data_IF_042607941037
#
_entry.id   IF_042607941037
#
_cell.length_a   1.000
_cell.length_b   1.000
_cell.length_c   1.000
_cell.angle_alpha   90.00
_cell.angle_beta   90.00
_cell.angle_gamma   90.00
#
_symmetry.space_group_name_H-M   'P 1'
#
loop_
_entity.id
_entity.type
_entity.pdbx_description
1 polymer ?
#
# COMPACT_ATOMS: atom_id res chain seq x y z
N UNK A 1 24.43 118.71 4.94
CA UNK A 1 23.06 118.40 5.87
C UNK A 1 22.51 117.46 4.92
N UNK A 2 22.19 116.53 5.24
CA UNK A 2 21.56 115.70 3.94
C UNK A 2 20.70 114.14 5.15
N UNK A 3 19.59 114.22 4.26
CA UNK A 3 18.75 113.20 5.11
C UNK A 3 18.84 111.68 4.84
N UNK A 4 18.56 110.80 5.39
CA UNK A 4 17.82 109.37 5.59
C UNK A 4 17.33 109.33 6.60
N UNK A 5 15.78 108.66 6.74
CA UNK A 5 15.71 108.68 8.05
C UNK A 5 15.50 107.18 8.01
N UNK A 6 16.04 106.13 8.96
CA UNK A 6 15.77 104.71 9.32
C UNK A 6 14.67 104.01 8.51
N UNK A 7 15.09 102.88 8.08
CA UNK A 7 14.31 102.02 7.23
C UNK A 7 13.51 101.09 7.76
N UNK A 8 12.26 101.72 7.99
CA UNK A 8 11.37 100.35 9.13
C UNK A 8 10.59 99.38 8.18
N UNK A 9 11.54 98.19 7.98
CA UNK A 9 11.06 97.07 7.16
C UNK A 9 10.68 96.19 8.12
N UNK A 10 9.30 95.75 8.40
CA UNK A 10 8.47 94.82 8.60
C UNK A 10 8.97 93.79 10.01
N UNK A 11 8.39 94.03 10.78
CA UNK A 11 7.97 92.95 11.93
C UNK A 11 6.93 92.06 11.75
N UNK A 12 6.61 91.09 10.53
CA UNK A 12 5.19 90.50 10.25
C UNK A 12 4.72 89.20 11.39
N UNK A 13 6.03 88.87 11.93
CA UNK A 13 5.74 87.77 12.53
C UNK A 13 4.86 87.05 13.49
N UNK A 14 4.37 87.98 14.09
CA UNK A 14 3.46 87.81 15.23
C UNK A 14 1.68 87.92 14.95
N UNK A 15 1.74 88.26 13.80
CA UNK A 15 0.06 87.95 13.31
C UNK A 15 -0.32 86.62 12.77
N UNK A 16 1.02 86.37 11.99
CA UNK A 16 -0.05 84.97 11.40
C UNK A 16 0.57 83.47 11.39
N UNK A 17 1.00 83.91 12.84
CA UNK A 17 1.12 82.40 13.90
C UNK A 17 -0.01 82.56 15.06
N UNK A 18 -0.73 83.76 15.21
CA UNK A 18 -1.53 83.67 16.20
C UNK A 18 -3.43 83.26 15.50
N UNK A 19 -2.78 83.52 14.02
CA UNK A 19 -4.24 83.22 13.21
C UNK A 19 -4.50 81.75 12.91
N UNK A 20 -2.73 80.84 12.63
CA UNK A 20 -3.17 79.93 12.22
C UNK A 20 -3.57 79.09 13.45
N UNK A 21 -3.23 79.40 14.36
CA UNK A 21 -3.74 78.71 15.49
C UNK A 21 -5.01 79.23 15.90
N UNK A 22 -5.54 79.76 15.64
CA UNK A 22 -7.23 79.88 16.03
C UNK A 22 -8.04 79.16 14.60
N UNK A 23 -7.16 79.49 13.73
CA UNK A 23 -8.24 78.94 12.21
C UNK A 23 -8.04 77.07 12.44
N UNK A 24 -6.90 76.27 13.47
CA UNK A 24 -6.89 74.91 13.71
C UNK A 24 -7.63 74.62 14.75
N UNK A 25 -7.79 75.42 15.20
CA UNK A 25 -8.79 75.40 16.94
C UNK A 25 -10.57 75.48 16.28
N UNK A 26 -10.81 75.91 15.57
CA UNK A 26 -12.12 76.59 14.35
C UNK A 26 -12.44 74.80 13.72
N UNK A 27 -11.07 74.77 13.34
CA UNK A 27 -11.74 73.33 12.31
C UNK A 27 -11.69 72.17 12.94
N UNK A 28 -11.01 72.10 14.45
CA UNK A 28 -11.42 70.85 15.63
C UNK A 28 -13.01 71.37 16.38
N UNK A 29 -13.28 72.11 16.18
CA UNK A 29 -14.56 72.87 17.11
C UNK A 29 -15.82 72.26 15.68
N UNK A 30 -15.33 72.60 14.31
CA UNK A 30 -16.89 72.04 13.77
C UNK A 30 -17.01 70.89 13.22
N UNK A 31 -16.01 69.72 13.63
CA UNK A 31 -16.70 68.36 13.90
C UNK A 31 -17.80 68.46 15.58
N UNK A 32 -18.78 69.40 14.97
CA UNK A 32 -19.90 68.78 15.28
C UNK A 32 -20.44 67.26 15.67
N UNK A 33 -20.35 66.49 16.52
CA UNK A 33 -20.83 65.18 16.06
C UNK A 33 -22.51 65.51 15.65
N UNK A 34 -22.73 65.52 14.65
CA UNK A 34 -24.30 65.99 14.20
C UNK A 34 -24.72 63.92 14.58
N UNK A 35 -25.99 64.21 14.28
CA UNK A 35 -26.56 62.84 14.57
C UNK A 35 -26.07 62.01 13.49
N UNK A 36 -25.09 62.39 12.29
CA UNK A 36 -24.70 61.19 11.51
C UNK A 36 -23.25 60.58 12.30
N UNK A 37 -22.74 61.40 12.94
CA UNK A 37 -21.49 61.16 13.57
C UNK A 37 -22.01 59.95 14.67
N UNK A 38 -23.20 59.91 15.33
CA UNK A 38 -23.65 58.79 16.34
C UNK A 38 -24.35 57.99 15.74
N UNK A 39 -24.90 57.85 14.57
CA UNK A 39 -25.52 57.08 13.56
C UNK A 39 -24.20 56.05 12.37
N UNK A 40 -22.73 56.83 12.64
CA UNK A 40 -22.06 55.88 11.75
C UNK A 40 -21.31 55.30 13.05
N UNK A 41 -21.11 55.90 14.22
CA UNK A 41 -20.77 55.21 15.27
C UNK A 41 -21.54 54.05 15.76
N UNK A 42 -22.76 54.27 16.32
CA UNK A 42 -23.63 52.95 16.06
C UNK A 42 -24.15 51.84 15.22
N UNK A 43 -23.89 52.55 14.10
CA UNK A 43 -23.96 51.41 12.58
C UNK A 43 -22.59 50.73 12.57
N UNK A 44 -21.65 51.17 12.96
CA UNK A 44 -20.45 50.32 12.95
C UNK A 44 -20.44 49.58 13.95
N UNK A 45 -20.79 49.90 15.03
CA UNK A 45 -20.84 49.21 16.46
C UNK A 45 -21.76 47.71 15.99
N UNK A 46 -23.15 48.30 15.82
CA UNK A 46 -24.12 47.25 14.87
C UNK A 46 -23.77 45.96 14.19
N UNK A 47 -22.80 46.67 13.07
CA UNK A 47 -22.39 46.43 11.97
C UNK A 47 -21.23 44.89 12.86
N UNK A 48 -20.59 45.51 13.49
CA UNK A 48 -19.74 44.38 14.20
C UNK A 48 -20.26 43.63 15.32
N UNK A 49 -21.23 43.64 16.03
CA UNK A 49 -21.87 43.13 16.85
C UNK A 49 -22.86 41.57 15.63
N UNK A 50 -23.47 42.23 14.99
CA UNK A 50 -24.06 41.14 13.55
C UNK A 50 -22.64 40.32 13.20
N UNK A 51 -21.49 40.55 12.44
CA UNK A 51 -20.77 40.50 12.48
C UNK A 51 -19.84 38.90 13.25
N UNK A 52 -20.07 38.85 14.39
CA UNK A 52 -19.44 38.75 15.18
C UNK A 52 -20.35 37.34 15.37
N UNK A 53 -21.70 37.59 15.71
CA UNK A 53 -22.79 36.69 15.86
C UNK A 53 -22.89 35.48 15.27
N UNK A 54 -22.62 36.25 13.71
CA UNK A 54 -22.92 35.59 12.65
C UNK A 54 -21.18 34.65 12.59
N UNK A 55 -20.41 35.09 12.55
CA UNK A 55 -19.24 34.01 13.10
C UNK A 55 -18.98 33.05 14.09
N UNK A 56 -19.68 33.63 15.24
CA UNK A 56 -19.84 32.11 16.02
C UNK A 56 -20.77 31.18 15.59
N UNK A 57 -21.82 31.94 14.71
CA UNK A 57 -22.52 30.50 14.33
C UNK A 57 -22.28 29.73 13.00
N UNK A 58 -21.20 30.54 12.18
CA UNK A 58 -20.73 30.28 10.89
C UNK A 58 -19.52 29.15 11.59
N UNK A 59 -20.23 27.88 11.15
CA UNK A 59 -19.59 26.62 10.98
C UNK A 59 -18.80 26.98 9.95
N UNK A 60 -17.61 26.98 9.94
CA UNK A 60 -16.46 26.96 8.90
C UNK A 60 -16.06 25.28 8.35
N UNK A 61 -17.37 25.35 7.09
CA UNK A 61 -16.53 24.18 6.45
C UNK A 61 -15.78 24.33 5.98
N UNK A 62 -14.41 23.59 6.49
CA UNK A 62 -13.28 23.10 6.55
C UNK A 62 -13.94 21.95 5.79
N UNK A 63 -14.13 22.30 4.75
CA UNK A 63 -13.85 20.93 3.27
C UNK A 63 -12.12 21.00 3.06
N UNK A 64 -11.64 20.33 3.85
CA UNK A 64 -10.34 20.08 3.87
C UNK A 64 -10.62 19.25 2.78
N UNK A 65 -10.36 19.82 1.05
CA UNK A 65 -10.26 19.14 0.20
C UNK A 65 -8.54 18.86 0.52
N UNK A 66 -8.61 17.94 1.20
CA UNK A 66 -7.88 17.05 1.06
C UNK A 66 -8.16 16.37 -0.23
N UNK A 67 -6.95 16.42 -0.86
CA UNK A 67 -7.25 15.37 -1.97
C UNK A 67 -6.63 14.12 -1.13
N UNK A 68 -7.83 13.94 -0.28
CA UNK A 68 -7.70 12.20 0.44
C UNK A 68 -7.08 11.09 -0.65
N UNK A 69 -5.68 11.67 -1.65
CA UNK A 69 -4.85 10.23 -1.38
C UNK A 69 -5.08 9.52 -0.45
N UNK A 70 -5.83 8.29 -0.20
CA UNK A 70 -5.64 7.60 0.53
C UNK A 70 -4.60 6.73 -0.60
N UNK A 71 -3.26 6.86 -0.22
CA UNK A 71 -2.49 6.22 -0.33
C UNK A 71 -2.92 4.84 1.19
N UNK A 72 -3.53 4.41 0.61
CA UNK A 72 -3.35 3.24 2.15
C UNK A 72 -1.85 2.85 2.00
N UNK A 73 -1.40 3.44 2.81
CA UNK A 73 -0.13 3.01 3.34
C UNK A 73 0.11 1.46 3.87
N UNK A 74 -0.54 0.57 2.61
CA UNK A 74 -0.19 -0.52 2.23
C UNK A 74 1.38 -0.38 1.79
N UNK A 75 2.23 -0.69 2.28
CA UNK A 75 3.45 -1.61 2.50
C UNK A 75 2.68 -2.24 1.57
N UNK A 76 2.69 -2.56 -0.29
CA UNK A 76 2.99 -3.43 -1.09
C UNK A 76 3.69 -4.04 -0.60
N UNK A 77 4.30 -4.87 0.64
CA UNK A 77 4.67 -6.24 1.07
C UNK A 77 4.45 -6.70 0.22
N UNK A 78 5.02 -7.00 -1.12
CA UNK A 78 5.15 -8.38 -2.03
C UNK A 78 5.66 -9.26 -1.09
N UNK A 79 4.82 -9.96 -0.57
CA UNK A 79 4.44 -11.13 -0.01
C UNK A 79 4.30 -12.10 -1.32
N UNK A 80 5.37 -12.35 -2.33
CA UNK A 80 5.23 -13.06 -3.24
C UNK A 80 5.47 -14.41 -2.06
N UNK A 81 4.10 -15.12 -2.52
CA UNK A 81 4.21 -16.36 -1.50
C UNK A 81 5.18 -17.51 -2.56
N UNK A 82 6.29 -18.12 -2.38
CA UNK A 82 7.15 -19.24 -2.82
C UNK A 82 6.15 -19.99 -3.92
N UNK A 83 4.63 -20.25 -3.52
CA UNK A 83 3.83 -20.97 -4.15
C UNK A 83 2.20 -20.59 -4.67
N UNK A 84 2.32 -20.28 -5.92
CA UNK A 84 1.09 -19.57 -6.31
C UNK A 84 -0.39 -20.66 -6.40
N UNK A 85 -1.23 -19.05 -6.77
CA UNK A 85 -2.47 -19.92 -7.16
C UNK A 85 -3.20 -18.36 -7.52
N UNK A 86 -3.82 -18.29 -8.63
CA UNK A 86 -4.49 -17.26 -9.30
C UNK A 86 -5.79 -16.73 -8.88
N UNK A 87 -6.31 -15.88 -8.35
CA UNK A 87 -7.51 -15.28 -7.94
C UNK A 87 -8.62 -14.87 -8.85
N UNK A 88 -9.67 -15.31 -8.73
CA UNK A 88 -10.48 -15.44 -10.24
C UNK A 88 -11.93 -14.78 -9.84
N UNK A 89 -12.57 -14.65 -8.90
CA UNK A 89 -13.83 -13.61 -8.92
C UNK A 89 -13.74 -12.53 -7.50
N UNK A 90 -14.35 -11.27 -7.87
CA UNK A 90 -14.62 -10.06 -6.52
C UNK A 90 -16.06 -10.10 -6.87
N UNK A 91 -16.78 -10.94 -5.92
CA UNK A 91 -18.28 -10.40 -5.82
C UNK A 91 -19.25 -9.35 -4.93
N UNK A 92 -18.42 -8.46 -4.56
CA UNK A 92 -18.93 -7.73 -3.89
C UNK A 92 -18.12 -6.14 -3.95
N UNK A 93 -18.68 -5.14 -4.14
CA UNK A 93 -18.31 -3.58 -4.39
C UNK A 93 -18.11 -2.85 -2.86
N UNK A 94 -17.04 -1.78 -2.75
CA UNK A 94 -17.39 -1.00 -1.61
C UNK A 94 -18.74 -0.19 -1.23
N UNK A 95 -19.35 -0.57 -0.05
CA UNK A 95 -20.69 -0.01 0.15
C UNK A 95 -21.51 -0.72 0.13
N UNK A 96 -21.75 -2.01 0.35
CA UNK A 96 -22.53 -2.81 0.66
C UNK A 96 -22.88 -3.64 2.44
N UNK A 97 -24.40 -3.21 2.94
CA UNK A 97 -24.83 -3.74 4.21
C UNK A 97 -24.63 -5.27 4.02
N UNK A 98 -23.67 -6.14 4.64
CA UNK A 98 -23.31 -7.59 5.02
C UNK A 98 -23.73 -7.93 6.25
N UNK A 99 -24.16 -8.89 6.39
CA UNK A 99 -24.82 -9.51 7.84
C UNK A 99 -23.51 -11.08 8.55
N UNK A 100 -23.12 -10.44 9.16
CA UNK A 100 -22.37 -11.80 10.11
C UNK A 100 -23.02 -12.81 9.69
N UNK A 101 -22.05 -13.79 8.67
CA UNK A 101 -22.10 -14.70 8.23
C UNK A 101 -22.45 -15.29 6.71
N UNK A 102 -22.21 -13.96 5.70
CA UNK A 102 -22.72 -13.55 4.65
C UNK A 102 -21.07 -14.35 3.78
N UNK A 103 -21.57 -15.42 2.88
CA UNK A 103 -19.64 -15.50 2.19
C UNK A 103 -19.54 -14.45 1.13
N UNK A 104 -18.51 -13.51 1.77
CA UNK A 104 -18.31 -12.52 0.62
C UNK A 104 -16.90 -13.02 -0.47
N UNK A 105 -16.92 -14.01 -0.46
CA UNK A 105 -15.83 -14.59 -1.25
C UNK A 105 -15.57 -16.05 -1.19
N UNK A 106 -16.10 -16.55 -2.47
CA UNK A 106 -16.13 -18.18 -2.44
C UNK A 106 -14.74 -18.75 -3.05
N UNK A 107 -13.87 -19.37 -2.50
CA UNK A 107 -12.59 -19.71 -2.86
C UNK A 107 -13.28 -20.88 -3.58
N UNK A 108 -12.92 -20.95 -5.11
CA UNK A 108 -13.03 -21.90 -5.60
C UNK A 108 -12.29 -23.51 -5.19
N UNK A 109 -12.72 -24.16 -5.14
CA UNK A 109 -12.61 -25.59 -4.30
C UNK A 109 -11.82 -26.67 -5.53
N UNK A 110 -11.68 -26.18 -6.84
CA UNK A 110 -10.61 -27.08 -7.56
C UNK A 110 -9.22 -26.52 -8.00
N UNK A 111 -8.95 -25.73 -6.70
CA UNK A 111 -7.18 -25.88 -6.42
C UNK A 111 -6.73 -26.91 -5.67
N UNK A 112 -8.07 -27.00 -4.49
CA UNK A 112 -7.78 -27.96 -3.55
C UNK A 112 -7.64 -29.35 -3.62
N UNK A 113 -8.16 -29.68 -5.10
CA UNK A 113 -8.14 -30.65 -5.78
C UNK A 113 -7.09 -31.59 -5.89
N UNK A 114 -6.69 -30.27 -6.77
CA UNK A 114 -5.28 -30.73 -7.38
C UNK A 114 -3.96 -30.30 -6.41
N UNK A 115 -4.25 -29.69 -5.78
CA UNK A 115 -2.65 -30.10 -4.59
C UNK A 115 -2.61 -31.52 -3.89
N UNK A 116 -4.07 -31.93 -3.52
CA UNK A 116 -3.74 -32.87 -2.88
C UNK A 116 -3.38 -34.08 -3.93
N UNK A 117 -3.85 -34.06 -4.90
CA UNK A 117 -3.76 -35.09 -6.18
C UNK A 117 -2.24 -35.27 -6.88
N UNK A 118 -1.62 -33.82 -6.26
CA UNK A 118 -0.37 -34.03 -6.99
C UNK A 118 0.55 -34.35 -5.57
N UNK A 119 0.49 -33.92 -4.47
CA UNK A 119 0.72 -34.10 -3.23
C UNK A 119 0.98 -35.79 -3.15
N UNK A 120 -0.50 -36.66 -3.53
CA UNK A 120 -0.61 -38.17 -3.33
C UNK A 120 0.03 -38.35 -4.35
N UNK A 121 0.11 -38.47 -5.59
CA UNK A 121 1.20 -38.78 -6.81
C UNK A 121 2.31 -39.01 -6.39
N UNK A 122 2.86 -37.82 -5.97
CA UNK A 122 4.09 -37.60 -4.94
C UNK A 122 4.89 -38.24 -4.18
N UNK A 123 3.97 -38.86 -3.15
CA UNK A 123 4.26 -39.25 -2.09
C UNK A 123 4.16 -40.47 -2.49
N UNK A 124 3.45 -41.38 -3.26
CA UNK A 124 3.59 -42.54 -3.70
C UNK A 124 4.52 -43.05 -5.01
N UNK A 125 5.07 -41.88 -6.01
CA UNK A 125 6.42 -42.13 -6.45
C UNK A 125 7.30 -42.01 -5.94
N UNK A 126 7.25 -41.63 -4.73
CA UNK A 126 8.80 -41.26 -3.75
C UNK A 126 9.11 -42.75 -2.77
N UNK A 127 7.56 -43.12 -2.61
CA UNK A 127 7.17 -44.62 -2.01
C UNK A 127 7.72 -45.93 -2.74
N UNK A 128 7.76 -45.53 -4.07
CA UNK A 128 7.87 -46.24 -4.77
C UNK A 128 9.94 -46.58 -5.06
N UNK A 129 10.02 -45.28 -5.15
CA UNK A 129 11.45 -45.37 -5.20
C UNK A 129 12.15 -45.49 -4.07
N UNK A 130 11.88 -45.68 -2.67
CA UNK A 130 11.96 -45.90 -1.39
C UNK A 130 12.32 -47.51 -1.84
N UNK A 131 11.09 -47.99 -2.16
CA UNK A 131 11.02 -49.59 -2.49
C UNK A 131 12.47 -50.24 -3.19
N UNK A 132 12.55 -49.29 -3.77
CA UNK A 132 13.05 -49.79 -4.87
C UNK A 132 14.73 -49.88 -4.18
N UNK A 133 15.16 -48.71 -3.97
CA UNK A 133 16.30 -48.20 -3.45
C UNK A 133 16.81 -48.93 -2.11
N UNK A 134 15.60 -49.77 -1.55
CA UNK A 134 15.73 -50.62 -0.49
C UNK A 134 16.44 -52.21 -1.14
N UNK A 135 15.51 -52.36 -2.18
CA UNK A 135 15.50 -53.73 -2.89
C UNK A 135 17.20 -53.95 -3.25
N UNK A 136 17.62 -52.83 -4.29
CA UNK A 136 18.97 -52.28 -4.70
C UNK A 136 19.84 -52.49 -3.58
N UNK A 137 19.69 -51.82 -2.59
CA UNK A 137 20.75 -51.97 -0.99
C UNK A 137 20.56 -53.70 -0.22
N UNK A 138 19.80 -54.29 -0.70
CA UNK A 138 19.39 -55.49 0.15
C UNK A 138 19.63 -56.50 -0.70
N UNK A 139 19.47 -56.35 -2.09
CA UNK A 139 19.59 -57.42 -2.73
C UNK A 139 18.01 -58.29 -3.30
N UNK A 140 17.37 -58.08 -2.59
CA UNK A 140 15.75 -58.09 -2.71
C UNK A 140 15.18 -57.68 -3.96
N UNK A 141 14.29 -58.66 -3.93
CA UNK A 141 13.16 -57.92 -4.72
C UNK A 141 12.42 -56.54 -4.32
N UNK A 142 11.88 -55.71 -5.22
CA UNK A 142 11.27 -54.43 -4.54
C UNK A 142 9.53 -54.87 -4.07
N UNK A 143 9.34 -54.33 -3.17
CA UNK A 143 7.93 -54.41 -2.75
C UNK A 143 7.33 -53.02 -2.64
N UNK A 144 6.93 -53.28 -3.57
CA UNK A 144 6.14 -52.24 -4.34
C UNK A 144 4.35 -51.67 -3.23
N UNK A 145 3.72 -50.68 -2.96
CA UNK A 145 2.61 -50.46 -3.04
C UNK A 145 1.68 -50.43 -4.00
N UNK A 146 0.54 -51.14 -3.86
CA UNK A 146 -0.39 -51.54 -4.29
C UNK A 146 -0.98 -49.90 -5.14
N UNK A 147 -1.36 -50.17 -6.62
CA UNK A 147 -1.31 -48.52 -7.62
C UNK A 147 -3.15 -48.20 -6.89
N UNK A 148 -3.29 -47.04 -6.05
CA UNK A 148 -4.44 -46.38 -5.67
C UNK A 148 -4.79 -46.30 -7.08
N UNK A 149 -4.68 -46.02 -8.48
CA UNK A 149 -5.42 -45.21 -9.67
C UNK A 149 -3.92 -45.45 -10.61
N UNK A 150 -4.74 -45.49 -11.83
CA UNK A 150 -4.11 -45.92 -13.27
C UNK A 150 -3.09 -44.86 -13.90
N UNK A 151 -3.15 -43.86 -13.11
CA UNK A 151 -1.39 -43.13 -13.08
C UNK A 151 -0.46 -43.77 -11.97
N UNK A 152 -1.00 -44.26 -10.86
CA UNK A 152 0.19 -45.11 -10.23
C UNK A 152 0.41 -46.39 -10.81
N UNK A 153 -0.44 -46.67 -11.53
CA UNK A 153 0.02 -48.10 -11.82
C UNK A 153 1.17 -47.77 -13.14
N UNK A 154 0.65 -46.74 -13.78
CA UNK A 154 1.90 -46.99 -15.25
C UNK A 154 2.99 -46.21 -14.39
N UNK A 155 2.94 -45.34 -13.42
CA UNK A 155 4.51 -45.20 -12.38
C UNK A 155 5.05 -46.75 -12.25
N UNK A 156 4.20 -47.34 -11.81
CA UNK A 156 5.09 -48.75 -10.90
C UNK A 156 5.64 -49.16 -11.85
N UNK A 157 5.25 -49.35 -13.71
CA UNK A 157 5.84 -50.17 -14.40
C UNK A 157 7.10 -49.74 -14.75
N UNK A 158 7.32 -48.05 -14.89
CA UNK A 158 8.29 -47.45 -15.07
C UNK A 158 9.62 -47.85 -13.94
N UNK A 159 9.41 -47.69 -12.65
CA UNK A 159 10.13 -48.14 -11.86
C UNK A 159 10.35 -49.54 -11.55
N UNK A 160 9.63 -50.16 -11.71
CA UNK A 160 9.80 -51.92 -12.34
C UNK A 160 10.79 -52.49 -13.35
N UNK A 161 10.75 -51.47 -14.84
CA UNK A 161 11.51 -51.65 -16.01
C UNK A 161 12.81 -51.14 -15.49
N UNK A 162 13.02 -49.93 -14.66
CA UNK A 162 14.21 -49.42 -14.66
C UNK A 162 14.97 -50.26 -13.52
N UNK A 163 14.78 -51.07 -12.53
CA UNK A 163 15.02 -51.98 -11.63
C UNK A 163 15.49 -53.07 -11.95
N UNK A 164 14.78 -53.37 -13.66
CA UNK A 164 15.09 -54.92 -14.20
C UNK A 164 16.50 -54.51 -15.27
N UNK A 165 16.34 -53.18 -15.71
CA UNK A 165 17.40 -52.96 -16.65
C UNK A 165 18.93 -52.55 -15.72
N UNK A 166 18.54 -52.30 -14.26
CA UNK A 166 20.07 -52.07 -13.40
C UNK A 166 20.31 -53.33 -12.68
N UNK A 167 19.22 -54.30 -12.37
CA UNK A 167 19.60 -55.53 -12.37
C UNK A 167 20.58 -56.30 -13.34
N UNK A 168 20.37 -56.07 -14.97
CA UNK A 168 21.02 -56.49 -15.88
C UNK A 168 22.03 -55.69 -16.27
N UNK A 169 22.59 -54.35 -15.96
CA UNK A 169 23.51 -53.78 -16.28
C UNK A 169 24.57 -54.28 -15.07
N UNK A 170 24.40 -54.71 -13.86
CA UNK A 170 25.21 -55.34 -12.69
C UNK A 170 25.25 -56.23 -12.97
N UNK A 171 24.52 -57.22 -13.66
CA UNK A 171 25.22 -58.73 -13.76
C UNK A 171 26.04 -58.63 -15.45
N UNK A 172 25.68 -58.24 -15.85
CA UNK A 172 27.15 -57.36 -17.23
C UNK A 172 28.07 -57.19 -16.58
N UNK A 173 28.41 -56.26 -15.84
CA UNK A 173 29.22 -55.85 -15.71
C UNK A 173 30.09 -57.31 -14.60
N UNK A 174 29.38 -57.62 -13.72
CA UNK A 174 30.36 -58.74 -12.85
C UNK A 174 30.42 -59.91 -14.27
N UNK A 175 29.87 -60.41 -15.08
CA UNK A 175 30.07 -61.47 -15.95
C UNK A 175 31.69 -60.74 -16.33
N UNK A 176 31.85 -59.57 -17.09
CA UNK A 176 32.53 -59.36 -17.75
C UNK A 176 33.78 -59.36 -16.76
N UNK A 177 33.87 -58.77 -15.68
CA UNK A 177 34.83 -58.91 -14.42
C UNK A 177 35.27 -60.02 -14.45
N UNK A 178 34.37 -60.84 -14.71
CA UNK A 178 34.90 -62.28 -13.93
C UNK A 178 35.67 -63.14 -15.17
N UNK A 179 35.25 -62.74 -16.43
CA UNK A 179 35.93 -63.45 -18.06
C UNK A 179 36.91 -62.79 -18.03
N UNK A 180 37.28 -61.64 -17.59
CA UNK A 180 39.09 -60.71 -17.15
C UNK A 180 40.15 -61.69 -16.08
N UNK A 181 38.91 -61.95 -14.64
CA UNK A 181 39.94 -62.48 -14.33
C UNK A 181 40.29 -64.20 -14.54
N UNK A 182 39.30 -64.77 -15.31
CA UNK A 182 39.91 -66.26 -15.84
C UNK A 182 40.71 -66.44 -17.14
N UNK A 183 40.33 -64.94 -18.07
CA UNK A 183 41.47 -65.00 -18.84
C UNK A 183 43.07 -64.79 -17.71
N UNK A 184 43.08 -63.81 -17.04
CA UNK A 184 44.24 -63.91 -16.01
C UNK A 184 45.12 -64.69 -15.58
N UNK A 185 44.24 -65.86 -15.41
CA UNK A 185 44.67 -66.95 -14.73
C UNK A 185 45.28 -68.51 -15.79
N UNK A 186 44.73 -68.42 -17.19
CA UNK A 186 45.26 -68.49 -18.26
C UNK A 186 46.27 -68.55 -19.14
N UNK A 187 47.47 -67.21 -18.39
CA UNK A 187 48.19 -66.54 -18.86
C UNK A 187 49.69 -66.79 -18.30
#
# INVERSE_FOLDING_TARGET
MNMVPANPQHEPELIEAQEHERHIEDMVAEIEPGMASKVLFWGITIFFAVFLIWAAFAEIDRTVRGMGRVISSSELQVVSSLEGGILEDILVKPGDTVTADQPLLRLDPTETGASLGSTSATALALDMKVARLTAEVTGRAPRYPEPASAEAARQLEVERSLYASRQANLRSALAAGQAQLQRARQS
#
